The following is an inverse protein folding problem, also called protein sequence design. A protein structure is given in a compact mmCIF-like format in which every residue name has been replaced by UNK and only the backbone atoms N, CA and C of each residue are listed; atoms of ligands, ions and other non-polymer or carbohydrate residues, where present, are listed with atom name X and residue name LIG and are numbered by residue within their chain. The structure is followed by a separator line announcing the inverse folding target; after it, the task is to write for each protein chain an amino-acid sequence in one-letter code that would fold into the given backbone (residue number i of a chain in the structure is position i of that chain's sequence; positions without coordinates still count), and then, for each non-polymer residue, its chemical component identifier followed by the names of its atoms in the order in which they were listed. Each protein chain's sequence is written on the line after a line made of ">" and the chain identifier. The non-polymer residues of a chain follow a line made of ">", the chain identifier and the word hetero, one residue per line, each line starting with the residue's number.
data_IF_784114721912
#
_entry.id   IF_784114721912
#
_cell.length_a   1.000
_cell.length_b   1.000
_cell.length_c   1.000
_cell.angle_alpha   90.00
_cell.angle_beta   90.00
_cell.angle_gamma   90.00
#
_symmetry.space_group_name_H-M   'P 1'
#
loop_
_entity.id
_entity.type
_entity.pdbx_description
1 polymer ?
#
# COMPACT_ATOMS: atom_id res chain seq x y z
N UNK A 1 48.03 68.10 11.46
CA UNK A 1 48.09 68.64 10.22
C UNK A 1 47.20 68.19 9.61
N UNK A 2 46.07 68.57 9.04
CA UNK A 2 45.25 68.93 8.08
C UNK A 2 45.34 67.99 6.84
N UNK A 3 44.10 67.43 6.42
CA UNK A 3 43.01 67.39 5.34
C UNK A 3 43.41 67.25 4.08
N UNK A 4 42.57 66.39 3.30
CA UNK A 4 42.28 66.41 2.02
C UNK A 4 41.70 64.88 1.63
N UNK A 5 40.13 65.13 1.61
CA UNK A 5 39.70 64.25 0.65
C UNK A 5 38.69 65.50 -0.42
N UNK A 6 37.87 64.94 -1.48
CA UNK A 6 37.27 63.02 -1.96
C UNK A 6 37.55 62.67 -3.16
N UNK A 7 37.25 61.79 -3.69
CA UNK A 7 36.02 61.58 -4.53
C UNK A 7 35.42 60.27 -4.41
N UNK A 8 34.20 60.10 -4.91
CA UNK A 8 33.03 59.02 -5.22
C UNK A 8 33.34 57.93 -6.59
N UNK A 9 33.25 56.89 -6.47
CA UNK A 9 32.66 55.38 -7.18
C UNK A 9 32.44 54.52 -6.95
N UNK A 10 31.43 53.55 -6.45
CA UNK A 10 30.73 53.62 -6.96
C UNK A 10 30.24 51.44 -6.38
N UNK A 11 29.57 51.20 -5.57
CA UNK A 11 29.10 50.10 -5.42
C UNK A 11 27.90 49.25 -6.48
N UNK A 12 28.36 48.26 -6.20
CA UNK A 12 27.53 47.16 -7.02
C UNK A 12 27.95 45.96 -6.34
N UNK A 13 26.20 45.72 -5.36
CA UNK A 13 26.03 44.81 -4.82
C UNK A 13 25.37 43.49 -5.86
N UNK A 14 25.67 42.20 -5.56
CA UNK A 14 24.82 41.50 -6.92
C UNK A 14 23.68 41.22 -6.00
N UNK A 15 22.28 41.26 -6.79
CA UNK A 15 21.23 41.18 -6.85
C UNK A 15 20.78 39.72 -6.99
N UNK A 16 20.02 39.15 -6.97
CA UNK A 16 20.05 37.34 -6.22
C UNK A 16 19.36 36.21 -7.57
N UNK A 17 19.18 35.38 -7.58
CA UNK A 17 18.78 34.38 -8.43
C UNK A 17 18.03 33.93 -8.42
N UNK A 18 16.89 34.85 -7.77
CA UNK A 18 15.36 34.98 -8.37
C UNK A 18 15.01 34.97 -9.72
N UNK A 19 15.34 36.19 -10.20
CA UNK A 19 14.99 36.99 -10.87
C UNK A 19 15.41 35.99 -12.28
N UNK A 20 15.79 35.10 -12.58
CA UNK A 20 16.30 34.58 -13.52
C UNK A 20 15.57 32.91 -13.25
N UNK A 21 15.20 32.92 -12.42
CA UNK A 21 13.91 31.55 -12.23
C UNK A 21 12.10 32.14 -12.75
N UNK A 22 12.21 33.79 -12.48
CA UNK A 22 10.54 33.81 -13.15
C UNK A 22 11.09 33.76 -14.56
N UNK A 23 11.89 34.52 -15.15
CA UNK A 23 12.04 35.05 -16.30
C UNK A 23 11.72 33.40 -17.41
N UNK A 24 12.41 32.67 -16.80
CA UNK A 24 12.43 31.05 -17.71
C UNK A 24 11.31 30.74 -17.33
N UNK A 25 10.30 30.76 -16.10
CA UNK A 25 9.05 30.10 -15.15
C UNK A 25 8.09 31.15 -16.79
N UNK A 26 8.26 32.49 -17.08
CA UNK A 26 7.59 33.15 -18.14
C UNK A 26 7.47 32.92 -19.51
N UNK A 27 8.89 32.37 -19.91
CA UNK A 27 8.90 31.64 -20.98
C UNK A 27 8.57 30.35 -21.60
N UNK A 28 8.81 29.54 -20.42
CA UNK A 28 7.57 28.53 -20.46
C UNK A 28 6.31 28.37 -20.73
N UNK A 29 5.82 29.52 -19.42
CA UNK A 29 4.12 29.47 -19.83
C UNK A 29 3.52 30.04 -21.53
N UNK A 30 4.67 31.19 -21.70
CA UNK A 30 4.21 31.47 -23.17
C UNK A 30 4.47 30.24 -24.35
N UNK A 31 5.36 29.39 -24.36
CA UNK A 31 5.58 27.87 -25.02
C UNK A 31 4.52 27.01 -25.10
N UNK A 32 4.03 26.63 -23.96
CA UNK A 32 2.99 26.59 -23.22
C UNK A 32 1.32 26.43 -24.06
N UNK A 33 1.35 28.03 -24.12
CA UNK A 33 0.16 28.75 -24.73
C UNK A 33 0.14 28.52 -26.11
N UNK A 34 1.27 28.62 -27.15
CA UNK A 34 1.25 28.23 -28.25
C UNK A 34 1.23 27.39 -28.85
N UNK A 35 1.57 26.10 -28.27
CA UNK A 35 0.98 24.43 -28.25
C UNK A 35 -0.07 24.40 -28.17
N UNK A 36 -1.09 24.83 -27.09
CA UNK A 36 -2.30 24.85 -27.10
C UNK A 36 -3.05 25.22 -27.98
N UNK A 37 -2.39 26.04 -28.61
CA UNK A 37 -3.29 26.58 -30.06
C UNK A 37 -3.05 26.05 -31.22
N UNK A 38 -2.25 25.30 -31.38
CA UNK A 38 -2.19 24.46 -32.72
C UNK A 38 -2.45 23.32 -32.52
N UNK A 39 -3.18 22.82 -31.18
CA UNK A 39 -3.85 21.55 -31.28
C UNK A 39 -5.37 21.62 -31.54
N UNK A 40 -6.09 22.56 -31.32
CA UNK A 40 -6.76 23.25 -31.83
C UNK A 40 -7.69 23.24 -33.12
N UNK A 41 -6.62 23.28 -34.24
CA UNK A 41 -6.85 23.28 -35.72
C UNK A 41 -7.05 22.13 -36.22
N UNK A 42 -7.11 20.87 -35.51
CA UNK A 42 -6.71 19.57 -36.13
C UNK A 42 -8.47 18.44 -36.49
N UNK A 43 -8.15 18.56 -37.73
CA UNK A 43 -9.71 18.15 -38.23
C UNK A 43 -9.71 16.44 -37.28
N UNK A 44 -11.16 16.16 -37.49
CA UNK A 44 -11.37 14.88 -36.64
C UNK A 44 -11.24 13.89 -37.80
N UNK A 45 -10.57 12.40 -37.70
CA UNK A 45 -10.19 11.31 -38.18
C UNK A 45 -11.57 10.41 -38.96
N UNK A 46 -11.83 9.90 -39.16
CA UNK A 46 -12.76 8.92 -39.97
C UNK A 46 -13.06 8.13 -39.14
N UNK A 47 -14.15 7.68 -38.69
CA UNK A 47 -14.73 6.20 -38.16
C UNK A 47 -14.93 5.13 -39.12
N UNK A 48 -13.96 4.17 -38.65
CA UNK A 48 -13.77 2.34 -38.93
C UNK A 48 -14.94 1.70 -38.53
N UNK A 49 -16.23 1.02 -39.74
CA UNK A 49 -17.48 0.24 -38.95
C UNK A 49 -16.69 -0.86 -38.71
N UNK A 50 -17.17 -1.82 -37.59
CA UNK A 50 -17.14 -2.70 -37.18
C UNK A 50 -17.86 -4.17 -37.85
N UNK A 51 -17.80 -4.95 -37.52
CA UNK A 51 -18.39 -5.81 -38.61
C UNK A 51 -19.49 -6.41 -37.56
N UNK A 52 -20.55 -6.78 -38.23
CA UNK A 52 -22.12 -7.78 -37.85
C UNK A 52 -21.82 -9.49 -36.73
N UNK A 53 -22.57 -9.41 -35.71
CA UNK A 53 -22.29 -10.16 -35.44
C UNK A 53 -23.40 -11.30 -35.62
N UNK A 54 -23.49 -12.41 -36.28
CA UNK A 54 -24.58 -12.95 -36.86
C UNK A 54 -25.15 -13.88 -36.08
N UNK A 55 -26.52 -14.02 -36.02
CA UNK A 55 -27.52 -14.59 -34.95
C UNK A 55 -27.04 -15.70 -35.44
N UNK A 56 -27.65 -16.98 -34.93
CA UNK A 56 -27.92 -18.23 -34.44
C UNK A 56 -28.96 -18.71 -34.20
N UNK A 57 -29.98 -18.92 -33.90
CA UNK A 57 -31.37 -19.45 -33.25
C UNK A 57 -31.25 -20.58 -33.91
N UNK A 58 -31.66 -22.08 -33.25
CA UNK A 58 -32.30 -22.78 -33.71
C UNK A 58 -33.47 -23.49 -32.29
N UNK A 59 -34.46 -23.59 -32.39
CA UNK A 59 -35.31 -24.27 -31.54
C UNK A 59 -35.57 -25.85 -32.30
N UNK A 60 -35.61 -27.10 -31.24
CA UNK A 60 -37.16 -27.28 -30.64
C UNK A 60 -36.70 -28.81 -29.70
N UNK A 61 -37.65 -28.83 -29.07
CA UNK A 61 -38.43 -29.84 -28.59
C UNK A 61 -38.31 -29.83 -27.08
N UNK A 62 -39.96 -30.07 -26.21
CA UNK A 62 -41.31 -30.15 -26.07
C UNK A 62 -41.78 -31.08 -25.21
N UNK A 63 -42.60 -30.78 -24.90
CA UNK A 63 -43.17 -31.50 -23.49
C UNK A 63 -42.94 -31.79 -21.60
N UNK A 64 -43.64 -31.77 -21.15
CA UNK A 64 -44.93 -31.51 -20.47
C UNK A 64 -45.32 -30.33 -19.89
N UNK A 65 -46.69 -30.39 -19.82
CA UNK A 65 -47.47 -28.71 -18.92
C UNK A 65 -47.57 -29.95 -17.60
N UNK A 66 -48.35 -28.94 -17.13
CA UNK A 66 -48.95 -29.25 -16.02
C UNK A 66 -49.28 -28.00 -14.85
N UNK A 67 -50.70 -27.38 -14.96
CA UNK A 67 -51.27 -26.37 -14.29
C UNK A 67 -51.37 -26.55 -12.88
N UNK A 68 -51.68 -25.51 -12.32
CA UNK A 68 -52.78 -24.85 -11.67
C UNK A 68 -52.15 -24.13 -10.21
N UNK A 69 -52.56 -22.40 -9.82
CA UNK A 69 -53.20 -21.52 -9.08
C UNK A 69 -54.27 -22.06 -7.87
N UNK A 70 -54.31 -21.79 -7.05
CA UNK A 70 -55.55 -21.73 -6.11
C UNK A 70 -55.33 -21.27 -4.45
N UNK A 71 -55.36 -20.00 -4.18
CA UNK A 71 -55.85 -19.39 -3.06
C UNK A 71 -56.26 -20.58 -1.72
N UNK A 72 -55.78 -19.80 -0.65
CA UNK A 72 -57.38 -19.71 0.83
C UNK A 72 -56.14 -19.10 1.80
N UNK A 73 -56.82 -17.90 1.97
CA UNK A 73 -56.22 -16.85 3.67
C UNK A 73 -57.07 -17.80 4.62
N UNK A 74 -56.58 -17.22 5.56
CA UNK A 74 -57.42 -17.21 6.98
C UNK A 74 -57.08 -17.80 8.05
N UNK A 75 -57.19 -18.36 9.69
CA UNK A 75 -57.01 -16.63 10.24
C UNK A 75 -56.30 -16.99 11.85
N UNK A 76 -55.83 -15.92 12.24
CA UNK A 76 -55.87 -15.80 14.08
C UNK A 76 -55.04 -16.58 14.77
N UNK A 77 -53.94 -16.48 15.58
CA UNK A 77 -54.26 -15.18 16.51
C UNK A 77 -53.07 -14.96 17.27
N UNK A 78 -52.98 -13.55 18.28
CA UNK A 78 -52.11 -13.98 19.14
C UNK A 78 -51.58 -11.69 19.24
N UNK A 79 -52.13 -11.26 19.86
CA UNK A 79 -51.91 -9.84 20.54
C UNK A 79 -50.99 -8.88 21.57
N UNK A 80 -50.25 -8.52 21.52
CA UNK A 80 -49.36 -7.98 22.44
C UNK A 80 -47.98 -7.76 22.01
N UNK A 81 -47.46 -6.19 21.25
CA UNK A 81 -48.21 -4.76 22.03
C UNK A 81 -46.82 -4.28 22.82
N UNK A 82 -45.80 -3.47 22.59
CA UNK A 82 -44.86 -2.67 22.74
C UNK A 82 -44.11 -2.07 21.89
N UNK A 83 -44.89 -0.63 21.96
CA UNK A 83 -44.51 1.01 21.59
C UNK A 83 -43.32 0.90 21.31
N UNK A 84 -42.42 1.60 20.05
CA UNK A 84 -41.77 2.69 19.98
C UNK A 84 -40.60 3.14 20.92
N UNK A 85 -39.49 2.72 20.54
CA UNK A 85 -38.35 3.36 20.77
C UNK A 85 -37.25 3.61 19.99
N UNK A 86 -37.52 4.01 18.59
CA UNK A 86 -36.70 4.52 17.38
C UNK A 86 -34.97 4.95 18.00
N UNK A 87 -34.09 4.08 18.30
CA UNK A 87 -32.80 4.14 18.03
C UNK A 87 -32.24 4.91 17.03
N UNK A 88 -32.64 6.23 17.75
CA UNK A 88 -31.39 7.31 16.93
C UNK A 88 -30.24 6.46 17.02
N UNK A 89 -29.44 6.53 15.56
CA UNK A 89 -27.80 5.61 15.41
C UNK A 89 -27.28 6.90 15.83
N UNK A 90 -26.67 6.37 17.43
CA UNK A 90 -25.30 7.56 17.64
C UNK A 90 -24.26 7.89 16.10
N UNK A 91 -24.69 8.63 15.37
CA UNK A 91 -23.64 9.16 14.25
C UNK A 91 -22.64 9.21 14.78
N UNK A 92 -22.64 9.77 16.37
CA UNK A 92 -21.32 10.67 16.79
C UNK A 92 -19.74 10.25 17.33
N UNK A 93 -19.39 8.60 17.04
CA UNK A 93 -18.44 8.44 17.12
C UNK A 93 -17.69 7.17 16.27
N UNK A 94 -17.80 7.85 15.43
CA UNK A 94 -17.11 6.99 13.90
C UNK A 94 -15.26 6.75 14.32
N UNK A 95 -14.65 7.78 15.24
CA UNK A 95 -13.69 7.46 15.29
C UNK A 95 -13.35 6.81 16.99
N UNK A 96 -13.41 5.84 17.09
CA UNK A 96 -12.53 4.90 18.25
C UNK A 96 -11.35 6.11 18.52
N UNK A 97 -11.26 6.08 20.17
CA UNK A 97 -9.39 6.49 20.69
C UNK A 97 -8.96 4.90 20.08
N UNK A 98 -7.49 6.07 18.97
CA UNK A 98 -6.69 4.62 18.38
C UNK A 98 -5.87 3.72 19.78
N UNK A 99 -5.72 2.69 19.41
CA UNK A 99 -5.10 1.86 20.47
C UNK A 99 -3.53 2.11 20.69
N UNK A 100 -3.24 3.38 20.24
CA UNK A 100 -1.88 4.00 20.27
C UNK A 100 -1.78 5.47 20.79
N UNK A 101 -0.99 5.67 21.16
CA UNK A 101 -0.86 7.34 21.49
C UNK A 101 -0.06 7.90 19.73
N UNK A 102 -0.50 9.26 19.59
CA UNK A 102 0.29 10.30 19.06
C UNK A 102 1.77 10.24 19.00
N UNK A 103 2.48 9.77 19.84
CA UNK A 103 4.14 9.66 20.10
C UNK A 103 4.10 8.64 19.44
N UNK A 104 3.39 7.37 19.26
CA UNK A 104 3.62 6.55 18.77
C UNK A 104 3.85 6.13 16.59
N UNK A 105 3.14 7.36 16.72
CA UNK A 105 2.77 7.91 14.82
C UNK A 105 4.30 8.13 14.26
N UNK A 106 4.66 7.86 13.38
CA UNK A 106 5.79 7.23 12.29
C UNK A 106 5.80 8.40 10.87
N UNK A 107 6.69 8.78 10.71
CA UNK A 107 7.07 9.78 9.57
C UNK A 107 7.14 8.79 8.24
N UNK A 108 6.45 9.01 7.56
CA UNK A 108 6.42 8.89 5.85
C UNK A 108 6.59 9.73 4.74
N UNK A 109 8.19 10.33 5.10
CA UNK A 109 8.69 11.36 4.15
C UNK A 109 7.99 12.43 4.79
N UNK A 110 7.09 13.31 4.45
CA UNK A 110 6.46 14.74 5.31
C UNK A 110 5.13 13.81 5.96
N UNK A 111 4.83 12.71 5.69
CA UNK A 111 3.81 12.47 6.11
C UNK A 111 3.69 11.61 7.63
N UNK A 112 2.52 12.19 8.82
CA UNK A 112 2.17 11.17 9.98
C UNK A 112 1.42 10.07 9.55
N UNK A 113 2.05 9.03 9.56
CA UNK A 113 1.35 7.41 9.55
C UNK A 113 0.97 6.79 11.26
N UNK A 114 0.03 6.07 11.24
CA UNK A 114 -0.23 5.09 12.12
C UNK A 114 1.41 4.10 12.35
N UNK A 115 1.26 3.68 13.08
CA UNK A 115 2.50 2.13 13.62
C UNK A 115 1.96 1.19 12.37
N UNK A 116 1.24 0.64 11.63
CA UNK A 116 0.65 -0.41 11.44
C UNK A 116 -0.03 0.59 10.20
N UNK A 117 0.27 -0.38 8.93
CA UNK A 117 -0.57 0.11 8.16
C UNK A 117 -1.34 -1.11 7.64
N UNK A 118 -2.39 -1.13 6.55
CA UNK A 118 -3.24 -2.20 5.51
C UNK A 118 -2.83 -2.23 4.21
N UNK A 119 -2.02 -3.47 4.29
CA UNK A 119 -1.96 -4.06 2.84
C UNK A 119 -2.94 -4.85 2.17
N UNK A 120 -3.32 -4.46 0.82
CA UNK A 120 -4.26 -4.77 0.03
C UNK A 120 -4.15 -5.80 -1.01
N UNK A 121 -3.06 -6.93 -1.53
CA UNK A 121 -2.75 -7.16 -2.10
C UNK A 121 -4.01 -8.35 -1.91
N UNK A 122 -4.15 -8.85 -1.56
CA UNK A 122 -5.72 -9.98 -1.69
C UNK A 122 -6.38 -9.70 -1.85
N UNK A 123 -6.81 -7.95 -1.82
CA UNK A 123 -8.27 -7.32 -2.05
C UNK A 123 -8.09 -7.60 -4.29
N UNK A 124 -8.61 -8.60 -5.05
CA UNK A 124 -9.05 -8.70 -6.36
C UNK A 124 -7.85 -9.50 -6.31
N UNK A 125 -7.33 -10.66 -5.87
CA UNK A 125 -6.60 -11.43 -6.38
C UNK A 125 -7.02 -12.99 -5.81
N UNK A 126 -7.85 -13.70 -6.80
CA UNK A 126 -8.34 -14.78 -6.71
C UNK A 126 -7.51 -15.92 -6.83
N UNK A 127 -6.14 -15.63 -7.60
CA UNK A 127 -5.60 -17.12 -7.90
C UNK A 127 -4.63 -17.60 -6.59
N UNK A 128 -4.23 -16.37 -5.52
CA UNK A 128 -3.66 -16.69 -4.21
C UNK A 128 -4.42 -17.04 -3.12
N UNK A 129 -5.48 -15.78 -3.02
CA UNK A 129 -6.04 -15.23 -1.83
C UNK A 129 -7.68 -15.99 -1.80
N UNK A 130 -8.11 -16.57 -2.75
CA UNK A 130 -9.92 -16.88 -3.54
C UNK A 130 -10.76 -15.50 -3.40
N UNK A 131 -10.10 -14.39 -3.75
CA UNK A 131 -10.75 -13.04 -3.69
C UNK A 131 -11.90 -13.45 -4.74
N UNK A 132 -13.12 -13.02 -4.63
CA UNK A 132 -14.91 -13.19 -4.98
C UNK A 132 -15.31 -11.81 -5.07
N UNK A 133 -15.82 -11.05 -6.09
CA UNK A 133 -16.47 -9.82 -5.79
C UNK A 133 -17.32 -9.53 -4.47
N UNK A 134 -18.28 -10.64 -4.64
CA UNK A 134 -18.89 -11.03 -3.00
C UNK A 134 -18.29 -10.50 -1.62
N UNK A 135 -17.10 -10.70 -1.88
CA UNK A 135 -16.58 -10.32 -0.84
C UNK A 135 -16.46 -8.87 -0.58
N UNK A 136 -16.44 -8.09 -1.72
CA UNK A 136 -16.82 -6.26 -1.37
C UNK A 136 -17.36 -5.53 -0.55
N UNK A 137 -18.75 -5.88 0.14
CA UNK A 137 -19.25 -5.48 1.32
C UNK A 137 -18.40 -5.60 2.74
N UNK A 138 -17.90 -6.88 2.99
CA UNK A 138 -17.34 -7.08 4.02
C UNK A 138 -15.98 -6.60 4.48
N UNK A 139 -15.18 -6.26 2.94
CA UNK A 139 -14.23 -5.81 2.69
C UNK A 139 -14.20 -4.28 3.05
N UNK A 140 -15.31 -3.33 2.96
CA UNK A 140 -15.52 -2.06 3.03
C UNK A 140 -15.38 -2.23 4.42
N UNK A 141 -16.35 -2.95 5.61
CA UNK A 141 -16.61 -2.96 6.62
C UNK A 141 -15.26 -3.35 6.88
N UNK A 142 -14.03 -4.04 6.58
CA UNK A 142 -12.82 -4.13 7.42
C UNK A 142 -12.17 -2.63 7.07
N UNK A 143 -12.03 -2.28 6.17
CA UNK A 143 -11.53 -0.80 5.43
C UNK A 143 -12.15 0.43 6.72
N UNK A 144 -13.54 0.72 6.91
CA UNK A 144 -13.98 1.15 7.61
C UNK A 144 -13.47 1.09 9.62
N UNK A 145 -13.64 -0.23 9.65
CA UNK A 145 -12.99 -0.60 10.83
C UNK A 145 -11.75 -0.36 11.12
N UNK A 146 -10.59 -0.62 10.62
CA UNK A 146 -9.12 -0.13 10.38
C UNK A 146 -9.42 1.30 10.85
N UNK A 147 -9.82 2.23 9.66
CA UNK A 147 -9.66 3.78 9.34
C UNK A 147 -10.30 4.14 11.05
N UNK A 148 -11.76 3.07 11.44
CA UNK A 148 -11.95 4.01 12.83
C UNK A 148 -10.87 4.00 14.24
N UNK A 149 -10.30 2.76 13.91
CA UNK A 149 -9.49 2.89 14.86
C UNK A 149 -8.04 3.69 14.61
N UNK A 150 -7.77 4.27 13.92
CA UNK A 150 -6.92 5.69 13.44
C UNK A 150 -5.70 4.71 13.06
N UNK A 151 -5.96 3.95 12.16
CA UNK A 151 -5.49 3.05 11.22
C UNK A 151 -5.17 4.20 9.85
N UNK A 152 -4.11 4.49 9.41
CA UNK A 152 -4.01 5.62 8.14
C UNK A 152 -3.10 5.12 7.22
N UNK A 153 -2.25 4.46 7.36
CA UNK A 153 -1.32 3.77 5.96
C UNK A 153 -2.10 2.90 5.26
N UNK A 154 -2.63 3.14 4.10
CA UNK A 154 -3.19 1.50 3.14
C UNK A 154 -2.02 1.85 2.10
N UNK A 155 -1.59 0.64 1.61
CA UNK A 155 -0.62 -0.04 0.59
C UNK A 155 -1.07 -1.10 -0.35
N UNK A 156 -1.16 -0.57 -2.04
CA UNK A 156 -1.83 -0.87 -2.55
C UNK A 156 -0.74 -1.37 -4.16
N UNK A 157 -0.87 -1.49 -4.80
CA UNK A 157 -0.19 -1.42 -6.71
C UNK A 157 -1.02 -1.23 -7.39
N UNK A 158 -0.71 -1.02 -8.75
CA UNK A 158 -1.34 -0.88 -10.29
C UNK A 158 -1.76 -2.21 -10.55
N UNK A 159 -0.92 -3.42 -10.22
CA UNK A 159 -0.63 -4.92 -10.22
C UNK A 159 -1.76 -5.85 -9.73
N UNK A 160 -2.58 -5.15 -8.47
CA UNK A 160 -3.01 -6.07 -7.75
C UNK A 160 -4.17 -5.96 -8.58
N UNK A 161 -4.49 -7.16 -8.59
CA UNK A 161 -5.66 -8.55 -9.11
C UNK A 161 -5.15 -9.36 -10.04
N UNK A 162 -5.83 -10.28 -10.55
CA UNK A 162 -5.92 -11.52 -11.47
C UNK A 162 -6.76 -10.89 -12.92
N UNK A 163 -5.65 -11.19 -14.12
CA UNK A 163 -6.39 -11.24 -15.00
C UNK A 163 -7.83 -9.49 -15.17
N UNK A 164 -9.07 -9.79 -15.47
CA UNK A 164 -9.96 -9.04 -15.67
C UNK A 164 -9.88 -7.73 -14.68
N UNK A 165 -9.75 -8.28 -13.11
CA UNK A 165 -9.16 -7.53 -12.21
C UNK A 165 -8.37 -6.77 -12.05
N UNK A 166 -7.20 -6.61 -13.15
CA UNK A 166 -5.95 -5.72 -12.49
C UNK A 166 -6.46 -4.72 -12.26
N UNK A 167 -5.79 -3.98 -11.13
CA UNK A 167 -6.01 -3.26 -10.23
C UNK A 167 -7.12 -2.41 -9.42
N UNK A 168 -8.06 -3.39 -8.99
CA UNK A 168 -9.05 -3.67 -8.33
C UNK A 168 -9.23 -3.43 -7.29
N UNK A 169 -7.75 -3.49 -6.79
CA UNK A 169 -6.90 -3.01 -5.01
C UNK A 169 -7.26 -1.50 -5.01
N UNK A 170 -6.70 -0.66 -6.11
CA UNK A 170 -7.19 0.65 -6.40
C UNK A 170 -8.65 0.93 -6.42
N UNK A 171 -9.33 0.07 -7.32
CA UNK A 171 -10.76 0.48 -7.22
C UNK A 171 -11.56 0.63 -6.10
N UNK A 172 -11.42 -0.58 -5.19
CA UNK A 172 -11.72 -0.93 -3.79
C UNK A 172 -11.89 0.72 -2.97
N UNK A 173 -10.02 0.51 -2.84
CA UNK A 173 -9.92 1.44 -1.94
C UNK A 173 -10.45 3.21 -1.80
N UNK A 174 -10.29 3.42 -3.87
CA UNK A 174 -10.89 4.82 -3.99
C UNK A 174 -12.44 4.40 -3.63
N UNK A 175 -13.44 3.69 -3.67
CA UNK A 175 -14.72 3.38 -3.65
C UNK A 175 -14.78 3.29 -2.33
N UNK A 176 -14.31 2.94 -1.07
CA UNK A 176 -13.85 2.74 0.46
C UNK A 176 -13.62 3.81 1.32
N UNK A 177 -12.83 4.50 0.73
CA UNK A 177 -12.10 6.32 1.25
C UNK A 177 -13.37 6.91 0.95
N UNK A 178 -13.84 7.23 -0.01
CA UNK A 178 -15.20 7.98 -1.08
C UNK A 178 -16.45 7.95 -0.02
N UNK A 179 -17.10 6.09 0.32
CA UNK A 179 -17.87 6.34 1.10
C UNK A 179 -17.57 5.64 3.04
N UNK A 180 -16.36 6.37 3.27
CA UNK A 180 -16.16 5.82 4.16
C UNK A 180 -17.30 6.61 5.28
N UNK A 181 -17.52 6.54 6.05
CA UNK A 181 -18.44 7.30 7.03
C UNK A 181 -18.37 8.30 7.93
N UNK A 182 -16.96 8.42 7.98
CA UNK A 182 -16.48 9.19 9.33
C UNK A 182 -16.15 10.60 8.56
N UNK A 183 -15.51 11.45 9.75
CA UNK A 183 -15.45 13.42 9.14
C UNK A 183 -14.82 12.96 7.78
N UNK A 184 -14.61 14.51 7.32
CA UNK A 184 -13.62 14.76 6.58
C UNK A 184 -12.20 14.66 6.71
N UNK A 185 -12.22 15.24 8.11
CA UNK A 185 -10.78 15.38 8.41
C UNK A 185 -10.45 13.81 8.44
N UNK A 186 -11.33 12.66 9.15
CA UNK A 186 -10.49 11.25 8.84
C UNK A 186 -10.24 11.12 7.51
N UNK A 187 -11.15 11.39 6.77
CA UNK A 187 -10.77 10.52 5.28
C UNK A 187 -9.30 11.69 4.63
N UNK A 188 -9.59 13.35 4.53
CA UNK A 188 -8.12 13.47 4.33
C UNK A 188 -6.80 12.94 5.46
N UNK A 189 -6.88 12.15 6.19
CA UNK A 189 -5.63 11.89 6.73
C UNK A 189 -5.22 10.12 6.25
N UNK A 190 -6.29 9.87 5.11
CA UNK A 190 -5.94 8.73 4.84
C UNK A 190 -5.20 8.44 3.89
N UNK A 191 -3.60 8.42 3.70
CA UNK A 191 -2.82 8.06 2.80
C UNK A 191 -2.94 6.81 2.41
N UNK A 192 -2.76 6.56 1.09
CA UNK A 192 -2.41 5.94 0.05
C UNK A 192 -0.86 5.62 -0.56
N UNK A 193 -0.41 4.51 -0.35
CA UNK A 193 1.08 4.15 -1.09
C UNK A 193 0.46 2.97 -1.78
N UNK A 194 0.53 3.37 -3.31
CA UNK A 194 0.60 2.86 -4.47
C UNK A 194 2.06 2.41 -5.01
N UNK A 195 1.85 1.21 -5.48
CA UNK A 195 2.77 0.85 -6.51
C UNK A 195 3.16 0.82 -7.78
N UNK A 196 3.93 0.95 -8.91
CA UNK A 196 3.93 1.25 -10.18
C UNK A 196 5.00 -0.08 -10.68
N UNK A 197 4.44 -0.80 -11.01
CA UNK A 197 4.68 -2.34 -11.78
C UNK A 197 6.19 -1.88 -12.69
N UNK A 198 7.12 -2.47 -12.93
CA UNK A 198 8.00 -2.14 -13.98
C UNK A 198 8.14 -3.04 -15.36
N UNK A 199 6.71 -2.79 -15.61
CA UNK A 199 6.70 -3.84 -16.45
C UNK A 199 7.28 -3.66 -17.99
N UNK A 200 7.71 -4.37 -18.55
CA UNK A 200 8.13 -4.60 -19.88
C UNK A 200 8.26 -2.93 -20.70
N UNK A 201 6.80 -3.20 -21.14
CA UNK A 201 6.68 -2.07 -22.02
C UNK A 201 6.93 -0.84 -20.80
N UNK A 202 7.00 -0.29 -19.98
CA UNK A 202 7.14 0.48 -19.51
C UNK A 202 9.07 1.16 -19.24
N UNK A 203 9.54 1.88 -20.54
CA UNK A 203 10.72 2.06 -21.28
C UNK A 203 10.92 3.64 -21.10
N UNK A 204 10.09 4.56 -20.88
CA UNK A 204 10.32 6.23 -20.53
C UNK A 204 9.97 6.84 -19.25
N UNK A 205 10.22 7.65 -19.21
CA UNK A 205 9.49 8.63 -17.91
C UNK A 205 8.23 8.64 -18.13
N UNK A 206 7.65 9.02 -19.37
CA UNK A 206 6.24 8.92 -19.99
C UNK A 206 4.99 7.83 -19.37
N UNK A 207 5.85 6.70 -19.80
CA UNK A 207 5.25 5.70 -19.38
C UNK A 207 4.62 5.72 -17.94
N UNK A 208 5.81 5.64 -17.07
CA UNK A 208 5.46 5.65 -15.78
C UNK A 208 4.74 6.62 -15.22
N UNK A 209 4.64 8.17 -15.73
CA UNK A 209 3.75 9.28 -15.44
C UNK A 209 2.41 8.51 -16.41
N UNK A 210 2.11 7.63 -16.69
CA UNK A 210 1.11 7.31 -17.73
C UNK A 210 0.33 6.58 -16.77
N UNK A 211 1.12 5.78 -15.62
CA UNK A 211 0.83 4.36 -15.29
C UNK A 211 0.34 5.47 -13.74
N UNK A 212 1.10 5.88 -13.19
CA UNK A 212 0.51 6.89 -11.67
C UNK A 212 -0.92 7.77 -12.07
N UNK A 213 -1.06 8.24 -13.45
CA UNK A 213 -2.43 8.80 -13.78
C UNK A 213 -3.51 7.42 -13.89
N UNK A 214 -3.12 6.08 -14.41
CA UNK A 214 -3.59 4.92 -14.27
C UNK A 214 -4.63 4.65 -13.04
N UNK A 215 -3.40 4.55 -11.94
CA UNK A 215 -3.62 4.51 -10.52
C UNK A 215 -4.43 5.73 -10.25
N UNK A 216 -4.58 7.17 -9.79
CA UNK A 216 -4.95 8.06 -9.89
C UNK A 216 -6.68 7.86 -10.32
N UNK A 217 -6.76 7.99 -11.64
CA UNK A 217 -8.41 7.66 -11.86
C UNK A 217 -8.91 6.18 -11.30
N UNK A 218 -8.47 4.68 -11.25
CA UNK A 218 -8.54 3.82 -10.52
C UNK A 218 -9.33 4.32 -9.12
N UNK A 219 -8.65 5.18 -8.42
CA UNK A 219 -8.23 5.53 -6.63
C UNK A 219 -9.71 6.19 -7.17
N UNK A 220 -10.16 7.82 -8.32
CA UNK A 220 -10.45 8.76 -7.94
C UNK A 220 -9.49 9.66 -7.22
N UNK A 221 -8.42 9.62 -7.63
CA UNK A 221 -7.92 10.59 -6.70
C UNK A 221 -7.27 11.47 -7.14
N UNK A 222 -7.07 12.66 -6.82
CA UNK A 222 -5.50 13.99 -7.34
C UNK A 222 -4.51 13.45 -7.11
N UNK A 223 -4.24 13.14 -6.14
CA UNK A 223 -2.86 13.07 -6.18
C UNK A 223 -2.89 11.69 -4.95
N UNK A 224 -1.31 10.71 -4.91
CA UNK A 224 -0.93 9.59 -3.90
C UNK A 224 -0.16 10.38 -3.30
N UNK A 225 -0.47 9.63 -1.84
CA UNK A 225 0.37 10.18 -0.70
C UNK A 225 1.91 9.50 -0.79
N UNK A 226 2.01 8.45 -1.58
CA UNK A 226 3.19 8.37 -1.89
C UNK A 226 3.12 7.21 -2.75
N UNK A 227 4.04 7.30 -4.19
CA UNK A 227 4.22 6.46 -5.33
C UNK A 227 5.63 5.93 -5.50
N UNK A 228 5.40 4.67 -5.41
CA UNK A 228 6.26 3.68 -5.25
C UNK A 228 6.59 2.91 -6.32
N UNK A 229 7.94 2.61 -7.13
CA UNK A 229 8.54 1.50 -7.87
C UNK A 229 8.33 0.20 -7.34
N UNK A 230 7.49 -0.48 -7.90
CA UNK A 230 7.35 -2.04 -7.50
C UNK A 230 8.48 -2.68 -7.37
N UNK A 231 9.15 -2.65 -7.98
CA UNK A 231 10.40 -3.15 -8.32
C UNK A 231 11.46 -3.13 -9.58
N UNK A 232 12.86 -3.42 -8.57
CA UNK A 232 13.97 -3.04 -9.53
C UNK A 232 14.02 -3.61 -10.86
N UNK A 233 14.00 -2.94 -12.02
CA UNK A 233 14.58 -3.61 -13.40
C UNK A 233 16.22 -4.02 -13.74
N UNK A 234 17.10 -2.84 -12.40
CA UNK A 234 18.15 -3.16 -12.93
C UNK A 234 19.08 -4.23 -12.94
N UNK A 235 18.23 -5.76 -12.16
CA UNK A 235 18.61 -7.42 -13.10
C UNK A 235 18.82 -7.19 -14.54
N UNK A 236 17.85 -6.95 -14.94
CA UNK A 236 17.13 -7.68 -16.31
C UNK A 236 17.53 -6.48 -17.53
N UNK A 237 17.17 -5.01 -17.10
CA UNK A 237 17.27 -4.11 -18.16
C UNK A 237 17.60 -2.84 -17.46
N UNK A 238 18.42 -2.55 -17.05
CA UNK A 238 19.38 -1.24 -16.76
C UNK A 238 18.66 0.47 -16.89
N UNK A 239 18.69 0.12 -18.58
CA UNK A 239 18.41 1.67 -19.37
C UNK A 239 17.01 1.76 -18.60
N UNK A 240 16.33 0.46 -18.44
CA UNK A 240 14.80 0.72 -18.22
C UNK A 240 14.82 1.56 -16.38
N UNK A 241 15.22 0.77 -16.10
CA UNK A 241 15.64 1.31 -14.13
C UNK A 241 15.73 2.65 -14.49
N UNK A 242 16.52 3.49 -15.18
CA UNK A 242 16.96 4.98 -15.01
C UNK A 242 15.68 5.77 -15.78
N UNK A 243 14.83 5.09 -16.68
CA UNK A 243 13.58 5.58 -17.37
C UNK A 243 12.61 6.12 -16.25
N UNK A 244 12.39 4.40 -14.81
CA UNK A 244 11.93 4.43 -14.38
C UNK A 244 11.82 5.05 -13.24
N UNK A 245 12.81 5.64 -12.69
CA UNK A 245 13.30 6.54 -11.65
C UNK A 245 13.22 7.97 -12.09
N UNK A 246 13.33 8.15 -13.33
CA UNK A 246 12.82 9.45 -13.67
C UNK A 246 11.58 10.04 -14.32
N UNK A 247 10.69 8.62 -14.43
CA UNK A 247 9.31 8.74 -14.49
C UNK A 247 8.96 8.97 -12.77
N UNK A 248 9.35 8.71 -12.01
CA UNK A 248 8.78 8.57 -10.51
C UNK A 248 8.89 10.22 -10.43
N UNK A 249 10.33 10.81 -10.57
CA UNK A 249 10.83 11.77 -10.48
C UNK A 249 9.65 12.88 -11.15
N UNK A 250 9.52 12.81 -12.44
CA UNK A 250 8.50 13.32 -12.99
C UNK A 250 7.15 13.43 -12.69
N UNK A 251 6.22 12.18 -11.76
CA UNK A 251 5.13 12.62 -11.13
C UNK A 251 5.08 13.02 -9.86
N UNK A 252 6.71 13.36 -8.91
CA UNK A 252 6.36 14.11 -8.17
C UNK A 252 6.35 15.73 -8.26
N UNK A 253 7.28 16.01 -9.92
CA UNK A 253 7.59 17.30 -10.44
C UNK A 253 5.87 17.90 -10.73
N UNK A 254 5.42 16.74 -11.55
CA UNK A 254 3.65 17.12 -11.88
C UNK A 254 2.66 16.99 -10.59
N UNK A 255 3.29 16.95 -9.46
CA UNK A 255 2.44 16.66 -8.09
C UNK A 255 1.29 15.67 -8.35
N UNK A 256 1.86 14.59 -8.67
CA UNK A 256 0.56 13.08 -9.23
C UNK A 256 1.27 12.55 -8.01
N UNK A 257 2.00 12.58 -7.08
CA UNK A 257 2.63 11.92 -5.74
C UNK A 257 2.91 13.16 -4.97
N UNK A 258 2.90 12.66 -4.01
CA UNK A 258 2.97 13.88 -2.18
C UNK A 258 5.03 13.52 -1.98
N UNK A 259 4.86 11.78 -2.26
CA UNK A 259 6.59 11.56 -1.81
C UNK A 259 6.87 10.39 -3.08
N UNK A 260 8.10 10.23 -3.20
CA UNK A 260 8.29 8.49 -4.21
C UNK A 260 8.91 7.72 -3.02
N UNK A 261 8.82 6.66 -3.31
CA UNK A 261 9.51 5.24 -2.71
C UNK A 261 10.03 4.16 -3.81
N UNK A 262 10.33 3.73 -3.01
CA UNK A 262 10.78 1.62 -4.08
C UNK A 262 10.45 0.49 -3.07
N UNK A 263 10.02 -0.35 -3.49
CA UNK A 263 10.35 -1.94 -3.40
C UNK A 263 11.01 -2.75 -3.81
N UNK A 264 11.66 -3.89 -2.41
CA UNK A 264 12.33 -4.82 -3.33
C UNK A 264 13.81 -4.35 -3.68
N UNK A 265 14.33 -3.42 -3.02
CA UNK A 265 15.93 -2.45 -2.80
C UNK A 265 16.33 -3.35 -1.85
N UNK A 266 17.87 -3.32 -2.37
CA UNK A 266 18.37 -3.57 -1.23
C UNK A 266 19.46 -2.61 -0.81
N UNK A 267 20.35 -2.94 -0.09
CA UNK A 267 20.94 -1.78 0.48
C UNK A 267 22.22 -0.42 -0.65
N UNK A 268 22.60 -1.44 -1.34
CA UNK A 268 23.32 -0.90 -2.81
C UNK A 268 22.88 0.15 -3.87
N UNK A 269 21.36 -0.29 -4.22
CA UNK A 269 20.11 -0.07 -4.97
C UNK A 269 19.66 1.08 -4.50
N UNK A 270 19.40 0.87 -3.26
CA UNK A 270 18.61 2.48 -2.12
C UNK A 270 19.31 3.44 -2.02
N UNK A 271 20.68 3.41 -2.11
CA UNK A 271 21.68 4.33 -2.13
C UNK A 271 21.97 5.05 -3.17
N UNK A 272 21.36 4.31 -4.51
CA UNK A 272 21.86 5.03 -5.92
C UNK A 272 20.84 5.51 -6.27
N UNK A 273 19.37 4.91 -5.83
CA UNK A 273 18.09 5.53 -6.32
C UNK A 273 18.06 6.90 -5.13
N UNK A 274 18.08 6.78 -3.69
CA UNK A 274 18.65 8.27 -3.48
C UNK A 274 19.18 9.30 -3.73
N UNK A 275 20.51 8.83 -4.53
CA UNK A 275 21.46 10.07 -5.08
C UNK A 275 20.69 10.60 -6.70
N UNK A 276 20.22 9.64 -7.15
CA UNK A 276 19.11 9.95 -8.28
C UNK A 276 18.05 11.07 -8.31
N UNK A 277 17.02 10.79 -7.37
CA UNK A 277 16.37 11.34 -6.76
C UNK A 277 16.62 12.58 -6.06
N UNK A 278 17.36 12.87 -5.04
CA UNK A 278 18.43 14.27 -4.55
C UNK A 278 18.59 15.24 -5.57
N UNK A 279 19.33 14.73 -6.67
CA UNK A 279 19.75 15.25 -7.84
C UNK A 279 18.66 16.22 -8.40
N UNK A 280 17.19 16.14 -7.96
CA UNK A 280 16.43 16.16 -8.66
C UNK A 280 14.98 16.97 -7.46
N UNK A 281 15.61 17.37 -6.46
CA UNK A 281 15.17 17.44 -4.75
C UNK A 281 13.99 16.70 -4.77
N UNK A 282 13.98 15.27 -5.34
CA UNK A 282 12.78 14.43 -5.50
C UNK A 282 12.75 13.89 -3.79
N UNK A 283 11.83 13.93 -2.96
CA UNK A 283 11.48 12.97 -1.43
C UNK A 283 12.02 11.71 -1.85
N UNK A 284 12.78 10.61 -1.53
CA UNK A 284 12.59 9.29 -0.86
C UNK A 284 12.40 9.09 0.30
N UNK A 285 10.46 8.79 0.67
CA UNK A 285 10.17 8.59 1.50
C UNK A 285 10.05 7.07 2.35
N UNK A 286 9.84 6.07 1.39
CA UNK A 286 9.89 4.75 2.00
C UNK A 286 10.95 3.89 0.89
N UNK A 287 11.17 2.86 1.56
CA UNK A 287 11.72 1.45 1.25
C UNK A 287 10.89 0.31 1.70
N UNK A 288 10.32 -0.78 1.02
CA UNK A 288 8.84 -1.56 0.74
C UNK A 288 9.59 -2.81 0.87
N UNK A 289 9.93 -3.73 2.11
CA UNK A 289 10.62 -4.87 1.95
C UNK A 289 9.99 -5.82 2.25
N UNK A 290 10.23 -7.35 1.97
CA UNK A 290 9.44 -8.56 2.73
C UNK A 290 10.32 -8.32 3.86
N UNK A 291 9.62 -8.61 5.01
CA UNK A 291 9.61 -8.34 6.45
C UNK A 291 9.09 -9.27 7.42
N UNK A 292 9.59 -10.14 7.71
CA UNK A 292 8.72 -10.69 9.16
C UNK A 292 9.99 -11.88 9.84
N UNK A 293 9.29 -12.24 10.72
CA UNK A 293 10.52 -13.95 11.38
C UNK A 293 11.35 -14.59 9.99
N UNK A 294 10.58 -14.71 9.46
CA UNK A 294 10.83 -15.72 8.44
C UNK A 294 11.71 -15.22 7.37
N UNK A 295 11.96 -13.88 7.19
CA UNK A 295 12.58 -12.84 6.12
C UNK A 295 12.96 -11.50 7.12
N UNK A 296 14.00 -12.13 7.84
CA UNK A 296 14.74 -11.23 9.05
C UNK A 296 16.29 -11.35 8.64
N UNK A 297 16.80 -11.16 7.56
CA UNK A 297 18.52 -12.14 7.90
C UNK A 297 19.29 -10.69 7.75
N UNK A 298 20.71 -10.92 7.73
CA UNK A 298 21.76 -9.35 7.37
C UNK A 298 21.37 -9.02 6.65
N UNK A 299 20.80 -9.18 5.34
CA UNK A 299 20.25 -8.24 4.22
C UNK A 299 19.45 -6.91 4.72
N UNK A 300 18.14 -7.63 5.67
CA UNK A 300 17.41 -6.92 5.99
C UNK A 300 17.84 -5.99 7.23
N UNK A 301 18.46 -6.67 7.90
CA UNK A 301 19.30 -5.51 9.00
C UNK A 301 19.90 -4.51 8.29
N UNK A 302 20.97 -4.49 7.38
CA UNK A 302 21.82 -3.57 6.53
C UNK A 302 20.87 -2.56 6.22
N UNK A 303 19.58 -3.20 5.54
CA UNK A 303 18.78 -2.72 4.70
C UNK A 303 17.90 -1.11 5.99
N UNK A 304 17.98 -1.68 6.79
CA UNK A 304 17.31 -1.23 8.06
C UNK A 304 17.95 0.37 8.38
N UNK A 305 19.48 -0.24 8.59
CA UNK A 305 20.62 0.96 8.64
C UNK A 305 20.75 1.72 7.48
N UNK A 306 20.86 1.55 6.56
CA UNK A 306 20.89 2.37 4.93
C UNK A 306 19.30 3.01 4.65
N UNK A 307 18.37 2.11 5.75
CA UNK A 307 17.29 2.97 5.67
C UNK A 307 17.39 4.18 6.16
N UNK A 308 17.93 3.78 7.56
CA UNK A 308 17.91 5.20 8.61
C UNK A 308 18.82 5.95 8.12
N UNK A 309 19.95 6.12 7.89
CA UNK A 309 21.22 6.89 6.65
C UNK A 309 20.40 7.74 6.27
N UNK A 310 19.76 7.03 5.34
CA UNK A 310 19.05 8.12 4.25
C UNK A 310 17.97 8.90 4.50
N UNK A 311 17.26 8.84 5.49
CA UNK A 311 15.93 9.16 6.40
C UNK A 311 14.68 8.68 5.95
N UNK A 312 15.08 7.41 5.47
CA UNK A 312 13.79 6.62 4.55
C UNK A 312 12.87 5.99 5.64
N UNK A 313 11.98 5.57 5.39
CA UNK A 313 10.97 4.63 6.18
C UNK A 313 10.90 3.44 5.52
N UNK A 314 10.60 2.27 6.74
CA UNK A 314 10.88 0.82 6.31
C UNK A 314 9.08 0.20 6.23
N UNK A 315 8.48 -0.11 5.14
CA UNK A 315 7.50 -0.49 4.76
C UNK A 315 7.66 -2.48 5.20
N UNK A 316 6.99 -2.88 5.90
CA UNK A 316 7.43 -4.41 6.31
C UNK A 316 6.07 -4.99 5.17
N UNK A 317 6.40 -5.69 4.37
CA UNK A 317 4.90 -6.12 3.80
C UNK A 317 5.48 -7.58 4.13
N UNK A 318 4.33 -8.33 4.35
CA UNK A 318 4.08 -10.09 4.44
C UNK A 318 4.52 -10.60 5.96
N UNK A 319 4.33 -9.41 7.17
CA UNK A 319 5.13 -9.85 8.19
C UNK A 319 4.32 -11.18 8.64
N UNK A 320 3.28 -11.52 8.09
CA UNK A 320 2.41 -12.75 8.77
C UNK A 320 3.08 -14.12 7.84
N UNK A 321 4.23 -13.83 6.73
CA UNK A 321 4.57 -15.08 5.98
C UNK A 321 3.25 -15.78 5.38
N UNK A 322 2.63 -14.56 4.34
CA UNK A 322 1.66 -15.26 3.63
C UNK A 322 0.32 -15.91 5.14
N UNK A 323 0.42 -16.08 6.35
CA UNK A 323 -0.43 -16.71 7.08
C UNK A 323 0.27 -17.43 8.04
N UNK A 324 1.64 -18.05 7.67
CA UNK A 324 2.26 -18.96 8.15
C UNK A 324 2.80 -18.57 9.54
N UNK A 325 2.40 -17.53 10.21
CA UNK A 325 3.13 -17.26 11.45
C UNK A 325 1.73 -16.77 12.45
N UNK A 326 1.30 -17.27 12.38
CA UNK A 326 -0.52 -17.02 12.48
C UNK A 326 -1.07 -18.36 13.51
N UNK A 327 -0.50 -19.65 13.28
CA UNK A 327 -0.79 -20.60 13.77
C UNK A 327 -1.66 -21.35 13.55
N UNK A 328 -2.61 -20.64 12.48
CA UNK A 328 -3.51 -22.13 12.39
C UNK A 328 -3.19 -22.82 11.39
N UNK A 329 -2.41 -22.82 11.04
CA UNK A 329 -2.14 -23.49 9.73
C UNK A 329 -1.39 -24.94 10.33
N UNK A 330 -1.89 -26.28 10.28
CA UNK A 330 -1.47 -27.55 10.71
C UNK A 330 -1.15 -28.65 9.38
N UNK A 331 -0.61 -30.03 9.14
CA UNK A 331 -0.26 -30.49 8.07
C UNK A 331 -1.44 -30.88 7.19
N UNK A 332 -2.81 -30.99 8.01
CA UNK A 332 -4.17 -31.85 7.45
C UNK A 332 -5.13 -29.95 7.17
N UNK A 333 -4.05 -29.36 7.45
CA UNK A 333 -5.10 -27.87 7.63
C UNK A 333 -4.54 -27.24 6.82
N UNK A 334 -4.43 -26.71 5.23
CA UNK A 334 -4.04 -26.27 4.55
C UNK A 334 -4.67 -25.27 3.10
N UNK A 335 -4.41 -24.67 3.08
CA UNK A 335 -4.99 -23.49 1.61
C UNK A 335 -4.88 -23.89 0.60
N UNK A 336 -5.88 -24.20 -0.50
CA UNK A 336 -5.60 -24.25 -1.38
C UNK A 336 -4.54 -24.10 -2.35
N UNK A 337 -3.92 -24.43 -3.27
CA UNK A 337 -3.13 -24.00 -4.36
C UNK A 337 -1.45 -23.46 -4.12
N UNK A 338 -0.66 -22.63 -4.70
CA UNK A 338 0.35 -22.64 -4.75
C UNK A 338 0.80 -21.91 -3.15
N UNK A 339 0.12 -21.51 -2.32
CA UNK A 339 0.23 -21.69 -0.84
C UNK A 339 0.16 -22.47 0.00
N UNK A 340 -0.78 -23.74 -0.29
CA UNK A 340 -0.38 -24.81 0.37
C UNK A 340 0.69 -25.54 -0.39
N UNK A 341 0.94 -25.37 -1.24
CA UNK A 341 1.98 -26.25 -1.16
C UNK A 341 3.62 -25.69 -1.03
N UNK A 342 3.54 -24.19 -1.09
CA UNK A 342 4.31 -23.58 0.11
C UNK A 342 4.82 -24.43 1.64
N UNK A 343 3.45 -24.29 2.08
CA UNK A 343 3.19 -24.34 3.44
C UNK A 343 3.40 -25.88 3.62
N UNK A 344 3.22 -27.00 3.52
CA UNK A 344 4.02 -27.95 3.27
C UNK A 344 5.35 -28.43 3.52
N UNK A 345 5.83 -27.92 2.85
CA UNK A 345 7.17 -27.69 2.82
C UNK A 345 7.82 -26.88 4.05
N UNK A 346 7.45 -25.49 4.46
CA UNK A 346 7.88 -25.09 5.05
C UNK A 346 7.58 -25.27 6.59
N UNK A 347 6.25 -25.58 7.29
CA UNK A 347 5.62 -25.83 8.43
C UNK A 347 6.58 -27.11 9.05
N UNK A 348 7.39 -27.97 8.96
CA UNK A 348 8.12 -28.88 9.47
C UNK A 348 9.49 -28.05 9.98
N UNK A 349 9.96 -27.12 8.86
CA UNK A 349 10.78 -26.45 8.72
C UNK A 349 10.61 -25.04 10.14
N UNK A 350 9.86 -25.08 10.43
CA UNK A 350 10.03 -23.70 11.30
C UNK A 350 9.03 -24.08 12.71
N UNK A 351 8.57 -25.37 13.06
CA UNK A 351 8.19 -25.58 14.68
C UNK A 351 8.79 -24.48 15.21
N UNK A 352 10.78 -24.51 15.56
CA UNK A 352 11.10 -24.12 17.04
C UNK A 352 10.05 -22.43 16.46
N UNK A 353 10.09 -21.65 15.58
CA UNK A 353 9.55 -20.25 15.54
C UNK A 353 8.11 -20.46 16.05
N UNK A 354 7.51 -21.33 15.60
CA UNK A 354 5.71 -21.50 15.88
C UNK A 354 6.00 -21.60 17.33
N UNK A 355 6.61 -22.84 18.34
CA UNK A 355 6.52 -22.97 19.70
C UNK A 355 6.92 -21.68 20.42
N UNK A 356 8.07 -20.89 19.70
CA UNK A 356 8.33 -19.37 20.56
C UNK A 356 7.29 -18.43 20.52
N UNK A 357 6.52 -18.03 19.36
CA UNK A 357 5.66 -17.51 18.98
C UNK A 357 4.60 -17.61 19.71
N UNK A 358 3.80 -18.81 20.13
CA UNK A 358 2.91 -19.32 20.65
C UNK A 358 3.41 -18.81 22.28
N UNK A 359 4.64 -19.10 22.78
CA UNK A 359 5.24 -18.87 24.27
C UNK A 359 4.62 -17.84 24.74
N UNK A 360 5.31 -16.91 23.99
CA UNK A 360 5.36 -15.41 23.66
C UNK A 360 4.13 -14.91 23.70
N UNK A 361 3.11 -15.26 22.79
CA UNK A 361 1.04 -14.77 22.88
C UNK A 361 1.38 -15.61 23.75
N UNK A 362 0.94 -16.75 24.53
CA UNK A 362 0.62 -17.04 25.75
C UNK A 362 0.68 -16.00 27.22
N UNK A 363 2.29 -15.64 26.95
CA UNK A 363 2.84 -15.05 27.99
C UNK A 363 2.15 -13.40 28.11
N UNK A 364 1.97 -13.11 26.96
CA UNK A 364 1.17 -11.22 26.49
C UNK A 364 -0.16 -11.49 26.42
N UNK A 365 -1.01 -12.46 26.20
CA UNK A 365 -2.19 -12.73 26.20
C UNK A 365 -2.75 -11.90 24.95
N UNK A 366 -2.03 -12.36 23.56
CA UNK A 366 -1.93 -12.19 22.50
C UNK A 366 -1.97 -13.06 21.54
N UNK A 367 -2.64 -12.82 19.95
CA UNK A 367 -2.37 -13.90 19.38
C UNK A 367 -1.12 -13.98 18.85
N UNK A 368 -0.60 -15.06 17.72
CA UNK A 368 0.80 -14.93 17.33
C UNK A 368 1.07 -13.98 16.17
N UNK A 369 -0.20 -13.90 15.33
CA UNK A 369 -0.37 -13.30 14.80
C UNK A 369 -0.27 -11.29 15.19
N UNK A 370 -0.75 -11.12 16.41
CA UNK A 370 -0.32 -10.46 17.05
C UNK A 370 0.96 -9.96 17.53
N UNK A 371 1.70 -11.16 18.10
CA UNK A 371 3.33 -10.76 18.10
C UNK A 371 3.72 -10.80 17.08
N UNK A 372 3.73 -11.44 15.91
CA UNK A 372 4.29 -11.17 14.61
C UNK A 372 3.88 -10.07 13.92
N UNK A 373 3.19 -9.42 13.71
CA UNK A 373 3.02 -8.02 13.94
C UNK A 373 3.78 -7.06 14.46
N UNK A 374 3.62 -7.20 15.92
CA UNK A 374 4.54 -6.43 16.89
C UNK A 374 5.58 -6.17 17.00
N UNK A 375 6.31 -7.39 16.79
CA UNK A 375 7.84 -7.74 16.14
C UNK A 375 8.08 -7.07 15.22
N UNK A 376 7.77 -6.79 13.79
CA UNK A 376 8.01 -5.83 12.88
C UNK A 376 8.18 -4.73 13.31
N UNK A 377 6.92 -4.03 14.04
CA UNK A 377 6.73 -2.75 14.71
C UNK A 377 8.17 -2.57 15.41
N UNK A 378 8.61 -3.53 16.36
CA UNK A 378 9.86 -3.16 17.56
C UNK A 378 11.25 -3.06 16.81
N UNK A 379 11.37 -3.63 15.78
CA UNK A 379 12.65 -3.55 15.04
C UNK A 379 12.92 -2.51 14.98
N UNK A 380 14.38 -2.43 15.13
CA UNK A 380 15.18 -1.07 14.98
C UNK A 380 15.51 -0.79 16.51
N UNK A 381 14.25 -0.69 16.96
CA UNK A 381 14.49 0.24 18.53
C UNK A 381 15.40 -0.30 19.61
N UNK A 382 15.86 -1.15 19.60
CA UNK A 382 16.86 -2.09 20.62
C UNK A 382 18.14 -1.37 19.64
N UNK A 383 18.45 -0.91 18.99
CA UNK A 383 19.80 -0.70 17.88
C UNK A 383 19.78 0.56 17.56
N UNK A 384 18.80 1.72 18.05
CA UNK A 384 18.46 2.95 17.75
C UNK A 384 18.14 3.10 16.77
N UNK A 385 17.82 2.15 15.66
CA UNK A 385 17.33 2.77 14.48
C UNK A 385 15.41 2.96 14.42
N UNK A 386 15.12 3.69 13.49
CA UNK A 386 13.56 3.72 12.91
C UNK A 386 12.59 2.21 13.23
N UNK A 387 11.70 2.31 13.70
CA UNK A 387 10.89 1.21 13.75
C UNK A 387 10.12 1.40 12.47
N UNK A 388 10.02 0.09 11.49
CA UNK A 388 9.39 -0.90 10.49
C UNK A 388 8.04 -0.36 10.71
N UNK A 389 7.06 0.10 9.86
CA UNK A 389 5.93 0.38 9.26
C UNK A 389 4.91 -1.28 8.30
N UNK A 390 4.77 -2.15 9.26
CA UNK A 390 3.98 -3.52 8.88
C UNK A 390 2.63 -3.57 8.10
N UNK A 391 2.69 -3.81 7.14
CA UNK A 391 1.00 -3.70 6.59
C UNK A 391 1.15 -5.19 6.29
N UNK A 392 0.40 -5.79 7.36
CA UNK A 392 -0.28 -6.77 7.05
C UNK A 392 -1.56 -6.68 6.51
N UNK A 393 -2.11 -7.97 5.59
CA UNK A 393 -3.65 -8.09 5.02
C UNK A 393 -4.57 -8.50 6.09
N UNK A 394 -5.44 -8.35 5.65
CA UNK A 394 -7.21 -8.82 6.06
C UNK A 394 -7.93 -8.92 5.11
N UNK A 395 -8.55 -10.36 5.31
CA UNK A 395 -9.42 -10.16 3.82
C UNK A 395 -10.94 -9.89 4.52
N UNK A 396 -11.46 -10.20 6.21
CA UNK A 396 -12.45 -10.15 6.75
C UNK A 396 -12.38 -9.73 8.05
N UNK A 397 -13.34 -9.34 8.72
CA UNK A 397 -13.93 -8.55 9.75
C UNK A 397 -12.58 -9.25 11.29
N UNK A 398 -12.63 -10.40 10.81
CA UNK A 398 -11.87 -11.14 12.34
C UNK A 398 -10.70 -11.25 12.41
N UNK A 399 -9.63 -11.10 11.07
CA UNK A 399 -8.25 -10.85 10.89
C UNK A 399 -8.01 -9.38 11.18
N UNK A 400 -8.80 -8.23 10.93
CA UNK A 400 -8.53 -7.23 10.61
C UNK A 400 -8.53 -6.74 12.10
N UNK A 401 -9.68 -7.20 12.96
CA UNK A 401 -10.09 -7.32 14.63
C UNK A 401 -8.28 -7.71 15.31
N UNK A 402 -8.15 -8.92 14.76
CA UNK A 402 -6.81 -9.50 15.40
C UNK A 402 -5.80 -9.24 15.08
N UNK A 403 -5.24 -8.59 14.03
CA UNK A 403 -4.39 -7.44 13.33
C UNK A 403 -4.30 -6.12 14.32
N UNK A 404 -5.67 -5.73 14.51
CA UNK A 404 -5.69 -4.01 15.32
C UNK A 404 -5.31 -4.61 17.04
N UNK A 405 -5.44 -5.89 16.99
CA UNK A 405 -5.18 -5.90 18.51
C UNK A 405 -3.11 -6.16 18.87
N UNK A 406 -2.32 -5.96 17.63
CA UNK A 406 -0.81 -5.65 17.88
C UNK A 406 -0.87 -4.18 18.39
N UNK A 407 -2.00 -3.24 18.34
CA UNK A 407 -1.22 -2.08 18.70
C UNK A 407 -1.76 -1.84 19.90
N UNK A 408 -0.97 -0.73 20.58
CA UNK A 408 -1.02 0.23 21.99
C UNK A 408 -0.26 -0.58 22.61
N UNK A 409 1.10 -1.73 22.66
CA UNK A 409 2.12 -2.33 22.90
C UNK A 409 2.77 -2.55 22.46
N UNK A 410 4.61 -2.91 22.89
CA UNK A 410 5.91 -3.57 22.15
C UNK A 410 6.08 -5.18 23.11
N UNK A 411 6.89 -5.45 22.27
CA UNK A 411 7.24 -6.71 22.58
C UNK A 411 8.47 -5.87 23.70
N UNK A 412 9.48 -6.58 24.51
CA UNK A 412 10.34 -6.50 24.83
C UNK A 412 11.71 -6.58 24.40
N UNK A 413 12.70 -5.99 24.75
CA UNK A 413 13.88 -6.70 23.63
C UNK A 413 14.80 -8.06 23.73
N UNK A 414 14.10 -8.43 25.15
CA UNK A 414 14.56 -9.87 25.04
C UNK A 414 13.69 -10.93 24.38
N UNK A 415 11.89 -10.60 24.69
CA UNK A 415 11.32 -11.55 23.25
C UNK A 415 11.53 -10.87 22.15
N UNK A 416 11.94 -9.54 21.33
CA UNK A 416 12.41 -10.18 20.20
C UNK A 416 13.89 -10.52 20.12
N UNK A 417 14.56 -10.84 20.63
CA UNK A 417 16.05 -11.47 20.83
C UNK A 417 15.45 -13.31 21.18
N UNK A 418 14.69 -13.52 21.58
CA UNK A 418 13.90 -15.05 21.71
C UNK A 418 13.33 -15.31 20.77
N UNK A 419 12.58 -14.37 19.63
CA UNK A 419 12.12 -15.00 18.72
C UNK A 419 12.99 -14.94 17.17
N UNK A 420 14.19 -14.03 17.43
CA UNK A 420 15.18 -13.78 16.48
C UNK A 420 15.95 -15.23 16.70
N UNK A 421 16.24 -15.73 17.46
CA UNK A 421 17.07 -16.75 17.80
C UNK A 421 16.48 -17.78 17.77
N UNK A 422 15.27 -18.23 17.70
CA UNK A 422 13.87 -19.05 17.35
C UNK A 422 13.64 -19.54 15.41
N UNK A 423 13.74 -17.84 15.05
CA UNK A 423 13.94 -17.83 13.56
C UNK A 423 15.05 -18.39 13.12
N UNK A 424 15.88 -18.06 13.74
CA UNK A 424 17.75 -18.36 13.26
C UNK A 424 18.00 -19.52 12.78
N UNK A 425 17.07 -20.47 14.19
CA UNK A 425 17.09 -22.08 14.15
C UNK A 425 16.82 -23.29 13.13
N UNK A 426 15.58 -22.12 12.65
CA UNK A 426 14.81 -22.84 11.62
C UNK A 426 15.54 -22.73 10.34
N UNK A 427 15.73 -23.95 9.08
CA UNK A 427 16.04 -23.91 8.26
C UNK A 427 15.22 -23.43 7.22
N UNK A 428 13.62 -23.49 7.08
CA UNK A 428 12.45 -22.83 6.60
C UNK A 428 12.67 -20.85 6.72
N UNK A 429 12.71 -20.67 5.80
CA UNK A 429 12.61 -19.08 5.56
C UNK A 429 12.02 -19.00 4.05
N UNK A 430 11.15 -17.86 4.37
CA UNK A 430 9.98 -17.07 3.18
C UNK A 430 11.02 -17.08 2.21
N UNK A 431 10.74 -17.53 0.41
CA UNK A 431 11.84 -17.19 -0.43
C UNK A 431 11.70 -15.66 -0.67
N UNK A 432 12.89 -15.35 -0.94
CA UNK A 432 13.14 -14.17 -0.98
C UNK A 432 12.35 -13.41 -2.32
N UNK A 433 12.58 -12.23 -2.48
CA UNK A 433 11.37 -11.71 -3.71
C UNK A 433 12.74 -11.49 -4.59
N UNK A 434 12.10 -12.66 -6.05
CA UNK A 434 13.17 -12.45 -7.13
C UNK A 434 13.76 -11.54 -7.54
N UNK A 435 12.84 -10.06 -7.32
CA UNK A 435 13.30 -8.81 -7.55
C UNK A 435 14.61 -8.08 -6.84
N UNK A 436 14.25 -8.67 -5.64
CA UNK A 436 14.82 -8.10 -4.29
C UNK A 436 16.54 -7.85 -4.84
N UNK A 437 17.04 -6.33 -5.25
CA UNK A 437 18.29 -5.95 -5.54
C UNK A 437 19.30 -6.39 -4.13
N UNK A 438 20.59 -6.43 -4.24
CA UNK A 438 21.31 -6.60 -3.65
C UNK A 438 21.75 -4.71 -2.66
#
# INVERSE_FOLDING_TARGET
>A
MSALAPACSGGTTPRAPAQRQQQRRHAQRTRCAAAAREARGAAPLPAVPLPQRARLARARDARAAGLLDGLTQGLLGGLGGGLGGGAAADAGRFVERPAYGKREMLKLGGLDVSPMGLGTWSWGNRFLFGYDESMDPELQEVFDLVVSKGVNLFDTADSYGTGRLNGRSEQLLGRFTREYPGSDAVRSNIHIATKLAAYPWRVTPANMVAACRGSLRRLGAESLSVGQLHWSAAKYAPLQEWALWNGLSDCYEHGLVKAVGVSNYGPKQLRKVAKNFAGRGVPLASAQVQFSLLSCGPQQQELQETAAELGVAVIAYSPLALGLLTGKYAADSLPAGPRGTLFKQLLPEIAPLLAALEAVAKSRRKSMSQVAINWCMSQGAGRGLPPTIPIPGAKNLEQARDNLGALGWRLSEGECRELEAAAARCKGRMVQNIFQTA
#
